data_IF_840097490323
#
_entry.id   IF_840097490323
#
_cell.length_a   1.000
_cell.length_b   1.000
_cell.length_c   1.000
_cell.angle_alpha   90.00
_cell.angle_beta   90.00
_cell.angle_gamma   90.00
#
_symmetry.space_group_name_H-M   'P 1'
#
loop_
_entity.id
_entity.type
_entity.pdbx_description
1 polymer ?
#
# COMPACT_ATOMS: atom_id res chain seq x y z
N UNK A 1 18.79 -1.49 -1.35
CA UNK A 1 17.97 -1.14 -2.32
C UNK A 1 17.14 -0.50 -2.36
N UNK A 2 17.05 1.11 -2.61
CA UNK A 2 15.17 1.77 -2.07
C UNK A 2 15.05 1.84 -3.67
N UNK A 3 13.62 1.39 -3.37
CA UNK A 3 12.49 1.89 -4.65
C UNK A 3 12.02 3.25 -4.38
N UNK A 4 12.62 3.65 -5.76
CA UNK A 4 12.10 5.06 -5.95
C UNK A 4 10.63 4.93 -6.75
N UNK A 5 9.69 5.94 -6.93
CA UNK A 5 8.72 5.52 -7.59
C UNK A 5 8.54 6.82 -7.78
N UNK A 6 8.14 7.74 -9.42
CA UNK A 6 7.75 9.18 -9.29
C UNK A 6 6.33 8.93 -10.08
N UNK A 7 5.23 9.33 -9.10
CA UNK A 7 3.86 8.82 -9.81
C UNK A 7 3.39 10.29 -10.58
N UNK A 8 2.86 10.18 -11.56
CA UNK A 8 2.35 11.02 -12.79
C UNK A 8 1.85 12.24 -12.37
N UNK A 9 0.84 12.20 -11.38
CA UNK A 9 0.21 13.10 -10.83
C UNK A 9 -0.11 13.57 -9.42
N UNK A 10 0.72 13.04 -8.76
CA UNK A 10 1.32 12.50 -7.12
C UNK A 10 -0.17 12.76 -6.79
N UNK A 11 -1.29 12.70 -6.83
CA UNK A 11 -2.52 12.33 -6.24
C UNK A 11 -2.23 11.92 -4.78
N UNK A 12 -2.97 12.06 -3.57
CA UNK A 12 -3.41 11.02 -2.50
C UNK A 12 -3.54 9.56 -2.87
N UNK A 13 -3.96 9.29 -3.92
CA UNK A 13 -4.81 7.87 -4.49
C UNK A 13 -3.52 6.92 -4.98
N UNK A 14 -2.92 8.19 -5.84
CA UNK A 14 -1.40 7.16 -6.42
C UNK A 14 -0.57 7.16 -5.67
N UNK A 15 -0.33 8.03 -5.28
CA UNK A 15 0.63 7.96 -4.46
C UNK A 15 0.60 6.66 -3.27
N UNK A 16 -0.57 6.71 -2.62
CA UNK A 16 -1.26 5.64 -1.38
C UNK A 16 -1.25 3.92 -2.44
N UNK A 17 -1.68 3.98 -3.61
CA UNK A 17 -1.53 2.93 -4.43
C UNK A 17 -0.27 2.38 -5.05
N UNK A 18 0.73 3.25 -5.21
CA UNK A 18 1.98 2.95 -5.87
C UNK A 18 2.78 2.53 -4.28
N UNK A 19 2.74 2.69 -3.20
CA UNK A 19 3.17 2.55 -1.83
C UNK A 19 2.71 0.99 -1.53
N UNK A 20 1.27 0.97 -1.67
CA UNK A 20 0.86 -0.79 -1.46
C UNK A 20 1.40 -1.94 -2.67
N UNK A 21 1.52 -1.13 -3.66
CA UNK A 21 1.61 -2.27 -5.22
C UNK A 21 3.35 -2.69 -5.19
N UNK A 22 4.26 -1.65 -4.34
CA UNK A 22 5.56 -2.16 -4.20
C UNK A 22 5.17 -2.74 -2.81
N UNK A 23 4.63 -2.70 -1.53
CA UNK A 23 5.03 -4.20 -0.57
C UNK A 23 4.19 -5.42 -0.84
N UNK A 24 3.43 -5.39 -1.94
CA UNK A 24 2.87 -6.22 -2.21
C UNK A 24 3.85 -6.87 -3.08
N UNK A 25 4.94 -6.50 -3.90
CA UNK A 25 5.71 -7.20 -4.78
C UNK A 25 6.63 -7.38 -3.88
N UNK A 26 7.13 -6.37 -2.89
CA UNK A 26 8.28 -7.14 -1.59
C UNK A 26 8.22 -8.65 -1.03
N UNK A 27 6.80 -8.06 -0.34
CA UNK A 27 6.10 -9.27 0.02
C UNK A 27 5.15 -10.48 -1.00
N UNK A 28 6.05 -10.78 -2.31
CA UNK A 28 5.17 -11.76 -3.04
C UNK A 28 5.78 -12.89 -2.57
N UNK A 29 4.54 -13.95 -2.74
CA UNK A 29 5.03 -15.26 -2.57
C UNK A 29 6.37 -15.89 -3.11
N UNK A 30 6.78 -15.76 -4.31
CA UNK A 30 7.95 -15.99 -5.09
C UNK A 30 9.14 -15.11 -4.45
N UNK A 31 8.88 -14.10 -4.17
CA UNK A 31 10.05 -13.75 -3.55
C UNK A 31 10.03 -14.04 -1.94
N UNK A 32 9.40 -13.99 -1.37
CA UNK A 32 9.20 -15.13 -0.29
C UNK A 32 10.17 -16.72 -0.31
N UNK A 33 9.68 -17.59 -1.16
CA UNK A 33 10.46 -18.83 -1.39
C UNK A 33 11.71 -18.39 -1.94
N UNK A 34 11.83 -17.88 -3.13
CA UNK A 34 13.01 -17.37 -3.47
C UNK A 34 14.48 -17.17 -2.44
N UNK A 35 13.86 -16.95 -1.38
CA UNK A 35 14.25 -15.88 -0.37
C UNK A 35 14.74 -17.23 0.98
N UNK A 36 14.52 -18.82 0.75
CA UNK A 36 14.61 -19.83 1.24
C UNK A 36 16.12 -20.47 1.84
N UNK A 37 16.76 -19.89 3.10
CA UNK A 37 17.87 -20.82 2.80
C UNK A 37 17.83 -21.66 3.99
N UNK A 38 18.85 -22.59 4.46
CA UNK A 38 18.86 -23.44 5.02
C UNK A 38 19.29 -22.61 6.76
N UNK A 39 18.89 -23.12 7.94
CA UNK A 39 18.92 -21.98 9.18
C UNK A 39 18.82 -20.48 8.84
N UNK A 40 17.71 -20.35 7.88
CA UNK A 40 16.90 -18.85 7.70
C UNK A 40 16.00 -19.00 8.11
N UNK A 41 15.11 -20.23 8.26
CA UNK A 41 13.64 -20.47 7.99
C UNK A 41 12.73 -19.22 8.76
N UNK A 42 13.23 -18.53 10.03
CA UNK A 42 12.57 -17.74 10.57
C UNK A 42 11.89 -16.35 9.60
N UNK A 43 13.31 -15.86 8.80
CA UNK A 43 12.92 -14.96 7.72
C UNK A 43 11.98 -15.57 6.88
N UNK A 44 11.22 -16.61 6.40
CA UNK A 44 10.45 -17.01 5.46
C UNK A 44 9.22 -16.69 6.55
N UNK A 45 8.91 -17.01 7.68
CA UNK A 45 7.64 -16.62 8.82
C UNK A 45 7.28 -15.32 9.02
N UNK A 46 7.93 -14.34 9.12
CA UNK A 46 8.61 -12.93 9.37
C UNK A 46 8.25 -12.27 7.55
N UNK A 47 8.56 -12.71 6.87
CA UNK A 47 8.12 -12.34 5.24
C UNK A 47 6.41 -12.64 4.57
N UNK A 48 6.36 -13.87 5.17
CA UNK A 48 4.58 -14.59 5.48
C UNK A 48 4.04 -13.91 6.21
N UNK A 49 4.07 -13.08 7.17
CA UNK A 49 3.54 -12.61 8.10
C UNK A 49 3.10 -10.86 7.35
N UNK A 50 4.88 -10.52 6.41
CA UNK A 50 4.03 -8.64 6.22
C UNK A 50 3.51 -9.44 5.06
N UNK A 51 3.47 -10.30 4.04
CA UNK A 51 2.34 -10.53 2.49
C UNK A 51 0.90 -10.61 3.36
N UNK A 52 0.55 -11.54 5.12
CA UNK A 52 -0.82 -11.51 5.31
C UNK A 52 -1.12 -10.20 5.68
N UNK A 53 -0.50 -9.53 6.44
CA UNK A 53 -0.50 -7.99 6.64
C UNK A 53 -0.83 -6.97 5.86
N UNK A 54 -0.36 -7.22 4.42
CA UNK A 54 -0.53 -6.50 3.40
C UNK A 54 -1.97 -6.54 2.80
N UNK A 55 -2.25 -8.12 2.50
CA UNK A 55 -3.56 -8.31 1.88
C UNK A 55 -4.52 -7.57 2.83
N UNK A 56 -4.67 -8.15 4.39
CA UNK A 56 -5.64 -7.78 5.42
C UNK A 56 -5.41 -6.08 5.47
N UNK A 57 -4.69 -5.51 4.88
CA UNK A 57 -4.36 -4.36 4.93
C UNK A 57 -5.31 -3.52 3.87
N UNK A 58 -5.36 -4.03 2.70
CA UNK A 58 -5.75 -3.56 1.57
C UNK A 58 -7.22 -3.81 1.39
N UNK A 59 -7.92 -5.11 2.06
CA UNK A 59 -8.95 -5.12 2.48
C UNK A 59 -9.82 -4.83 3.95
N UNK A 60 -9.03 -3.85 4.89
CA UNK A 60 -9.63 -3.51 5.45
C UNK A 60 -9.77 -1.80 4.99
N UNK A 61 -8.92 -1.24 4.19
CA UNK A 61 -9.20 -0.36 3.62
C UNK A 61 -9.33 0.05 2.40
N UNK A 62 -10.41 -1.17 1.31
CA UNK A 62 -10.74 -0.51 0.14
C UNK A 62 -11.39 0.62 0.18
N UNK A 63 -12.66 0.59 1.22
CA UNK A 63 -13.51 2.07 0.94
C UNK A 63 -12.49 3.35 1.32
N UNK A 64 -11.45 3.68 2.17
CA UNK A 64 -10.83 4.17 1.50
C UNK A 64 -9.99 4.21 1.14
N UNK A 65 -9.51 3.71 0.24
CA UNK A 65 -8.67 4.21 -1.20
C UNK A 65 -9.78 4.48 -2.39
N UNK A 66 -11.39 3.59 -2.37
CA UNK A 66 -12.13 4.35 -3.09
C UNK A 66 -12.43 5.81 -2.80
N UNK A 67 -12.64 6.19 -1.84
CA UNK A 67 -12.90 7.68 -1.10
C UNK A 67 -11.20 8.52 -1.48
N UNK A 68 -10.27 8.15 -1.52
CA UNK A 68 -9.22 8.79 -2.14
C UNK A 68 -9.03 8.72 -3.52
N UNK A 69 -9.74 7.69 -4.39
CA UNK A 69 -10.00 7.95 -5.88
C UNK A 69 -10.90 8.99 -6.35
N UNK A 70 -11.96 9.20 -5.95
CA UNK A 70 -13.06 9.87 -5.54
C UNK A 70 -13.32 11.08 -5.14
N UNK A 71 -11.56 11.78 -4.78
CA UNK A 71 -11.44 12.84 -4.67
C UNK A 71 -12.57 13.39 -3.58
N UNK A 72 -12.82 12.72 -2.63
CA UNK A 72 -13.87 13.30 -1.86
C UNK A 72 -13.28 14.02 -0.58
N UNK A 73 -12.04 14.19 -0.56
CA UNK A 73 -11.21 15.40 0.24
C UNK A 73 -11.16 16.85 -0.10
N UNK A 74 -12.04 17.09 -1.40
CA UNK A 74 -12.28 18.36 -2.03
C UNK A 74 -13.85 19.11 -1.54
N UNK A 75 -14.52 17.87 -1.66
CA UNK A 75 -15.86 18.26 -1.11
C UNK A 75 -16.02 18.82 -0.10
N UNK A 76 -15.28 18.20 1.14
CA UNK A 76 -15.37 18.06 2.64
C UNK A 76 -14.56 19.49 2.89
N UNK A 77 -13.63 20.34 2.19
CA UNK A 77 -12.89 21.42 2.84
C UNK A 77 -13.71 22.75 1.71
N UNK A 78 -14.21 22.69 0.65
CA UNK A 78 -15.10 23.22 0.15
C UNK A 78 -16.58 23.70 1.09
N UNK A 79 -17.15 22.82 1.50
CA UNK A 79 -18.32 23.28 2.01
C UNK A 79 -17.63 23.86 3.62
N UNK A 80 -16.78 23.76 4.21
CA UNK A 80 -16.31 24.85 5.41
C UNK A 80 -15.60 26.00 5.23
N UNK A 81 -15.63 26.13 4.04
CA UNK A 81 -14.67 27.60 3.26
C UNK A 81 -15.90 27.81 2.82
N UNK A 82 -17.09 27.79 2.51
CA UNK A 82 -17.68 28.45 2.21
C UNK A 82 -19.11 28.80 3.21
N UNK A 83 -18.73 28.84 4.22
CA UNK A 83 -19.75 29.69 5.26
C UNK A 83 -18.71 30.96 5.47
N UNK A 84 -18.54 31.75 4.52
CA UNK A 84 -19.18 33.03 4.85
C UNK A 84 -20.42 34.14 3.49
#
# INVERSE_FOLDING_TARGET
>A
MHVVIEPFNCSAFEIQTAIVEQLQRFYSLRRIFGSYCRGRSWRLKYRAGGHYLIQRWVRENSEYLERLRNNFYKTQMKEKDGFF
#
